data_IF_714832345929
#
_entry.id   IF_714832345929
#
_cell.length_a   1.000
_cell.length_b   1.000
_cell.length_c   1.000
_cell.angle_alpha   90.00
_cell.angle_beta   90.00
_cell.angle_gamma   90.00
#
_symmetry.space_group_name_H-M   'P 1'
#
loop_
_entity.id
_entity.type
_entity.pdbx_description
1 polymer ?
#
# COMPACT_ATOMS: atom_id res chain seq x y z
N UNK A 1 -0.91 -9.29 -25.25
CA UNK A 1 -1.21 -9.72 -23.97
C UNK A 1 -0.46 -8.90 -22.97
N UNK A 2 -1.68 -8.63 -21.71
CA UNK A 2 -1.31 -6.73 -20.92
C UNK A 2 -0.73 -7.31 -19.44
N UNK A 3 -0.16 -6.51 -19.02
CA UNK A 3 0.11 -6.40 -17.16
C UNK A 3 -1.03 -5.35 -16.67
N UNK A 4 -1.36 -5.48 -15.59
CA UNK A 4 -2.60 -4.18 -15.13
C UNK A 4 -2.34 -4.40 -13.56
N UNK A 5 -2.20 -3.41 -13.12
CA UNK A 5 -1.69 -2.79 -11.06
C UNK A 5 -3.26 -2.60 -10.60
N UNK A 6 -3.74 -3.48 -10.13
CA UNK A 6 -5.56 -2.99 -9.68
C UNK A 6 -5.20 -2.54 -8.38
N UNK A 7 -5.74 -1.19 -7.89
CA UNK A 7 -5.64 -0.54 -6.39
C UNK A 7 -6.91 -1.02 -5.78
N UNK A 8 -7.22 -0.80 -4.46
CA UNK A 8 -8.38 -1.37 -3.88
C UNK A 8 -9.80 -0.54 -4.38
N UNK A 9 -9.65 0.72 -5.17
CA UNK A 9 -10.23 1.42 -5.97
C UNK A 9 -11.06 0.65 -6.98
N UNK A 10 -10.74 -1.01 -7.18
CA UNK A 10 -11.10 -1.52 -8.11
C UNK A 10 -12.49 -2.36 -8.10
N UNK A 11 -13.27 -1.86 -7.02
CA UNK A 11 -14.60 -2.69 -6.73
C UNK A 11 -14.51 -3.26 -5.60
N UNK A 12 -15.91 -3.43 -4.94
CA UNK A 12 -15.76 -4.13 -3.25
C UNK A 12 -15.77 -5.41 -3.50
N UNK A 13 -15.09 -5.86 -2.81
CA UNK A 13 -15.09 -7.73 -2.34
C UNK A 13 -16.45 -8.57 -2.20
N UNK A 14 -16.64 -9.15 -3.02
CA UNK A 14 -18.25 -10.15 -3.13
C UNK A 14 -18.42 -10.54 -2.11
N UNK A 15 -18.99 -10.49 -1.16
CA UNK A 15 -18.91 -11.62 -0.14
C UNK A 15 -19.55 -13.33 -0.80
N UNK A 16 -18.78 -14.00 -0.05
CA UNK A 16 -19.16 -15.35 -1.01
C UNK A 16 -20.04 -16.22 -0.53
N UNK A 17 -20.45 -16.95 -1.20
CA UNK A 17 -21.90 -17.77 -1.23
C UNK A 17 -20.64 -19.27 -0.11
N UNK A 18 -22.62 -19.74 0.56
CA UNK A 18 -22.39 -21.02 1.37
C UNK A 18 -21.32 -21.82 0.57
N UNK A 19 -21.71 -21.70 -0.99
CA UNK A 19 -21.54 -22.28 -2.06
C UNK A 19 -19.87 -22.73 -2.29
N UNK A 20 -20.13 -21.42 -2.59
CA UNK A 20 -18.58 -20.93 -3.13
C UNK A 20 -17.40 -20.90 -1.44
N UNK A 21 -17.45 -21.06 -0.60
CA UNK A 21 -16.60 -21.51 0.29
C UNK A 21 -16.37 -22.95 0.72
N UNK A 22 -17.34 -23.67 0.11
CA UNK A 22 -16.71 -24.96 -0.05
C UNK A 22 -16.29 -25.46 -1.11
N UNK A 23 -16.73 -24.72 -2.20
CA UNK A 23 -16.25 -25.14 -3.21
C UNK A 23 -14.54 -25.16 -3.18
N UNK A 24 -13.82 -24.01 -2.45
CA UNK A 24 -12.48 -23.15 -1.98
C UNK A 24 -11.65 -24.19 -1.79
N UNK A 25 -12.89 -24.44 -0.30
CA UNK A 25 -12.02 -25.54 1.18
C UNK A 25 -11.60 -26.98 0.02
N UNK A 26 -12.36 -27.41 -1.03
CA UNK A 26 -12.29 -28.25 -1.43
C UNK A 26 -10.60 -28.76 -2.32
N UNK A 27 -11.12 -27.34 -3.24
CA UNK A 27 -10.04 -27.55 -4.30
C UNK A 27 -8.50 -27.73 -4.04
N UNK A 28 -7.85 -28.37 -3.95
CA UNK A 28 -6.34 -28.97 -3.95
C UNK A 28 -5.52 -27.36 -3.95
N UNK A 29 -4.68 -27.07 -3.07
CA UNK A 29 -4.18 -26.17 -3.16
C UNK A 29 -2.67 -26.58 -3.51
N UNK A 30 -2.38 -26.25 -4.61
CA UNK A 30 -0.67 -26.91 -5.73
C UNK A 30 0.70 -25.70 -4.73
N UNK A 31 1.39 -26.68 -4.08
CA UNK A 31 2.62 -25.59 -3.26
C UNK A 31 3.44 -26.38 -4.76
N UNK A 32 4.42 -24.84 -5.13
CA UNK A 32 5.67 -25.13 -6.00
C UNK A 32 6.94 -24.86 -5.16
N UNK A 33 7.64 -25.66 -5.45
CA UNK A 33 9.04 -24.86 -5.13
C UNK A 33 10.10 -24.50 -5.67
N UNK A 34 11.38 -23.85 -5.91
CA UNK A 34 12.03 -23.37 -6.45
C UNK A 34 12.40 -24.25 -7.97
N UNK A 35 12.63 -25.23 -7.49
CA UNK A 35 12.99 -26.73 -8.16
C UNK A 35 12.30 -27.29 -9.16
N UNK A 36 10.89 -26.65 -8.61
CA UNK A 36 9.16 -27.03 -9.72
C UNK A 36 9.47 -25.94 -10.88
N UNK A 37 9.85 -25.07 -10.65
CA UNK A 37 10.01 -23.53 -11.44
C UNK A 37 11.09 -23.42 -12.36
N UNK A 38 11.99 -24.07 -11.87
CA UNK A 38 13.55 -23.65 -12.21
C UNK A 38 14.59 -22.08 -12.06
N UNK A 39 14.00 -21.93 -11.07
CA UNK A 39 14.27 -21.17 -10.67
C UNK A 39 15.74 -21.00 -9.81
N UNK A 40 17.03 -20.70 -9.91
CA UNK A 40 18.01 -20.75 -9.23
C UNK A 40 17.63 -20.04 -7.60
N UNK A 41 18.13 -20.30 -6.76
CA UNK A 41 17.98 -19.87 -4.89
C UNK A 41 18.76 -18.70 -4.70
N UNK A 42 19.78 -18.14 -5.53
CA UNK A 42 20.29 -17.12 -5.63
C UNK A 42 19.50 -15.69 -6.39
N UNK A 43 18.59 -16.34 -7.42
CA UNK A 43 18.02 -15.11 -7.96
C UNK A 43 16.90 -14.28 -7.16
N UNK A 44 16.58 -15.02 -5.47
CA UNK A 44 15.46 -15.21 -4.82
C UNK A 44 15.62 -14.76 -3.70
N UNK A 45 14.41 -14.27 -2.67
CA UNK A 45 14.70 -13.76 -1.24
C UNK A 45 15.65 -12.85 -1.26
N UNK A 46 16.33 -12.74 -0.05
CA UNK A 46 17.21 -11.79 0.56
C UNK A 46 19.04 -11.92 -0.36
N UNK A 47 19.15 -13.02 -1.21
CA UNK A 47 20.32 -13.28 -1.81
C UNK A 47 19.77 -12.86 -3.44
N UNK A 48 19.18 -12.47 -3.92
CA UNK A 48 18.89 -11.75 -5.39
C UNK A 48 18.40 -10.05 -5.14
N UNK A 49 18.16 -9.97 -3.53
CA UNK A 49 17.60 -8.73 -3.71
C UNK A 49 18.51 -7.90 -4.23
N UNK A 50 18.15 -6.56 -4.88
CA UNK A 50 18.79 -5.27 -4.97
C UNK A 50 19.18 -4.13 -4.48
N UNK A 51 18.04 -4.32 -3.00
CA UNK A 51 17.93 -3.68 -1.57
C UNK A 51 18.03 -3.93 -0.49
N UNK A 52 18.37 -3.29 0.56
CA UNK A 52 18.20 -4.01 1.85
C UNK A 52 17.43 -2.84 3.01
N UNK A 53 17.07 -3.26 3.53
CA UNK A 53 16.11 -2.33 4.18
C UNK A 53 17.52 -2.57 5.32
N UNK A 54 17.83 -0.83 5.69
CA UNK A 54 18.82 -0.36 6.58
C UNK A 54 18.13 -0.27 8.14
N UNK A 55 17.15 0.60 8.28
CA UNK A 55 16.14 1.02 9.24
C UNK A 55 14.61 0.86 8.98
N UNK A 56 14.14 0.77 9.93
CA UNK A 56 12.66 1.08 9.69
C UNK A 56 11.96 1.62 11.36
N UNK A 57 11.57 3.08 11.27
CA UNK A 57 11.51 3.46 12.68
C UNK A 57 9.60 3.77 12.35
N UNK A 58 8.93 4.08 13.62
CA UNK A 58 7.75 4.49 13.72
C UNK A 58 7.57 6.03 13.71
N UNK A 59 6.23 6.73 12.32
CA UNK A 59 6.60 8.24 12.49
C UNK A 59 5.75 8.25 13.46
N UNK A 60 6.91 9.46 13.85
CA UNK A 60 6.46 10.67 15.40
C UNK A 60 4.68 10.98 15.16
N UNK A 61 4.39 11.19 16.54
CA UNK A 61 2.92 11.67 16.81
C UNK A 61 2.22 13.18 16.24
N UNK A 62 1.57 12.98 15.67
CA UNK A 62 0.89 14.45 15.47
C UNK A 62 0.61 15.26 16.29
N UNK A 63 1.57 16.62 16.30
CA UNK A 63 1.37 17.84 17.35
C UNK A 63 0.20 18.50 16.72
N UNK A 64 -0.29 19.40 17.81
CA UNK A 64 -0.85 20.75 17.44
C UNK A 64 -0.66 21.04 16.44
N UNK A 65 -1.88 21.08 15.44
CA UNK A 65 -1.57 22.22 14.29
C UNK A 65 -1.54 24.20 14.48
N UNK A 66 -1.16 25.01 13.55
CA UNK A 66 -1.54 26.22 14.34
C UNK A 66 -2.85 26.54 13.97
N UNK A 67 -3.03 27.62 15.10
CA UNK A 67 -4.91 27.79 14.99
C UNK A 67 -4.90 28.85 14.74
N UNK A 68 -5.12 29.46 13.61
CA UNK A 68 -5.29 30.73 12.78
C UNK A 68 -6.54 31.63 13.34
N UNK A 69 -7.00 32.75 13.96
CA UNK A 69 -8.25 33.16 14.24
C UNK A 69 -8.85 34.15 13.32
N UNK A 70 -9.75 34.10 12.74
CA UNK A 70 -9.98 34.93 11.76
C UNK A 70 -10.31 36.63 12.21
N UNK A 71 -9.64 37.26 11.88
CA UNK A 71 -9.82 38.59 11.66
C UNK A 71 -10.53 39.71 10.63
N UNK A 72 -10.41 38.75 9.19
CA UNK A 72 -10.13 39.37 8.09
C UNK A 72 -9.12 38.76 7.19
N UNK A 73 -8.24 38.46 7.98
CA UNK A 73 -7.17 37.71 6.80
C UNK A 73 -7.51 36.47 6.91
N UNK A 74 -8.02 35.71 7.50
CA UNK A 74 -7.21 33.98 7.72
C UNK A 74 -7.44 33.56 6.58
N UNK A 75 -8.39 34.09 5.29
CA UNK A 75 -8.38 33.15 3.82
C UNK A 75 -7.05 33.44 3.24
N UNK A 76 -6.37 34.43 3.44
CA UNK A 76 -5.13 35.14 2.68
C UNK A 76 -3.80 33.82 3.59
N UNK A 77 -4.28 33.71 4.70
CA UNK A 77 -3.16 32.94 6.18
C UNK A 77 -3.45 31.69 5.27
N UNK A 78 -4.48 30.88 5.23
CA UNK A 78 -4.32 29.67 4.78
C UNK A 78 -4.31 29.35 3.10
N UNK A 79 -4.14 30.32 2.54
CA UNK A 79 -3.46 29.81 0.81
C UNK A 79 -2.41 30.23 1.37
N UNK A 80 -1.61 30.94 1.45
CA UNK A 80 -0.48 31.34 1.95
C UNK A 80 0.72 29.85 2.37
N UNK A 81 -0.53 29.23 3.64
CA UNK A 81 0.02 27.97 4.56
C UNK A 81 -0.49 26.60 3.23
N UNK A 82 -0.79 26.83 2.47
CA UNK A 82 -1.33 25.55 1.39
C UNK A 82 -0.18 25.77 0.59
N UNK A 83 0.09 26.63 -0.31
CA UNK A 83 1.17 26.81 -1.24
C UNK A 83 2.60 27.04 -0.84
N UNK A 84 3.07 27.27 0.61
CA UNK A 84 4.08 27.47 0.95
C UNK A 84 4.53 25.81 1.04
N UNK A 85 3.52 24.85 1.61
CA UNK A 85 3.50 23.51 2.31
C UNK A 85 3.50 22.42 0.68
N UNK A 86 3.09 23.05 -0.60
CA UNK A 86 2.75 22.51 -1.32
C UNK A 86 1.88 21.63 -1.56
N UNK A 87 0.57 21.85 -1.09
CA UNK A 87 -0.79 21.44 -1.22
C UNK A 87 -1.68 22.04 -2.43
N UNK A 88 -1.41 22.90 -2.62
CA UNK A 88 -1.65 23.71 -3.77
C UNK A 88 -0.74 24.32 -4.49
#
# INVERSE_FOLDING_TARGET
PAVVSVTDQSGEARYPSFKGIMAAKKKPVKSLDLDDLGIDADEVGLAGAWSAVDSATERPARTAGTIVKDEGEGGKQLAEFLAGQKFI
#
